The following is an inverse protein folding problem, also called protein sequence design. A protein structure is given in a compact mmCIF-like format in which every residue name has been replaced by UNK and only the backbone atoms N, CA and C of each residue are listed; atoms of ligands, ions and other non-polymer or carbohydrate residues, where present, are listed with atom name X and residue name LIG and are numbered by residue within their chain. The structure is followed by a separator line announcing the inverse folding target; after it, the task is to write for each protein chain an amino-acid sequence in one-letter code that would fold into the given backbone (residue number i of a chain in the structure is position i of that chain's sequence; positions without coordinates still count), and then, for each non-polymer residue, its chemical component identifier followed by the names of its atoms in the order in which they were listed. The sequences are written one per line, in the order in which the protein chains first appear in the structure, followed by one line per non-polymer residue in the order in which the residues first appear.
data_IF_457271454432
#
_entry.id   IF_457271454432
#
_cell.length_a   1.000
_cell.length_b   1.000
_cell.length_c   1.000
_cell.angle_alpha   90.00
_cell.angle_beta   90.00
_cell.angle_gamma   90.00
#
_symmetry.space_group_name_H-M   'P 1'
#
loop_
_entity.id
_entity.type
_entity.pdbx_description
1 polymer ?
#
# COMPACT_ATOMS: atom_id res chain seq x y z
N UNK A 1 9.35 14.83 18.67
CA UNK A 1 8.50 15.89 19.08
C UNK A 1 7.29 15.16 19.87
N UNK A 2 6.86 15.23 21.02
CA UNK A 2 5.54 14.27 21.87
C UNK A 2 4.56 14.34 21.05
N UNK A 3 3.96 13.55 19.91
CA UNK A 3 3.07 13.73 19.43
C UNK A 3 1.43 13.30 20.16
N UNK A 4 1.21 14.17 21.21
CA UNK A 4 -0.02 13.70 22.32
C UNK A 4 -1.05 14.14 21.41
N UNK A 5 -1.59 14.80 20.79
CA UNK A 5 -2.71 15.70 20.43
C UNK A 5 -3.36 15.72 19.31
N UNK A 6 -2.74 15.06 18.08
CA UNK A 6 -2.81 14.24 16.68
C UNK A 6 -2.55 12.53 16.79
N UNK A 7 -3.98 11.81 16.17
CA UNK A 7 -3.40 10.48 15.75
C UNK A 7 -4.56 10.22 14.57
N UNK A 8 -3.99 9.61 13.81
CA UNK A 8 -4.70 8.74 12.85
C UNK A 8 -5.19 7.07 13.46
N UNK A 9 -6.76 7.20 14.12
CA UNK A 9 -7.17 6.30 14.47
C UNK A 9 -7.20 4.51 13.66
N UNK A 10 -8.00 4.89 12.48
CA UNK A 10 -8.49 4.29 11.60
C UNK A 10 -7.85 5.47 10.13
N UNK A 11 -8.04 4.65 8.95
CA UNK A 11 -7.55 5.18 7.53
C UNK A 11 -8.08 3.61 6.90
N UNK A 12 -9.72 3.65 6.07
CA UNK A 12 -10.33 2.68 5.18
C UNK A 12 -10.99 2.98 4.33
N UNK A 13 -10.37 2.74 2.95
CA UNK A 13 -11.48 2.83 1.41
C UNK A 13 -12.78 2.94 1.42
N UNK A 14 -13.41 3.66 1.28
CA UNK A 14 -14.82 3.44 0.54
C UNK A 14 -15.36 3.28 -0.37
N UNK A 15 -14.50 4.47 -1.47
CA UNK A 15 -15.23 4.90 -2.76
C UNK A 15 -13.42 5.23 -3.64
N UNK A 16 -13.51 5.01 -4.91
CA UNK A 16 -12.72 5.83 -5.59
C UNK A 16 -13.31 5.77 -7.17
N UNK A 17 -13.74 7.14 -7.22
CA UNK A 17 -14.57 7.69 -8.13
C UNK A 17 -13.57 8.22 -9.51
N UNK A 18 -13.50 7.87 -10.70
CA UNK A 18 -12.63 8.45 -11.48
C UNK A 18 -13.29 8.51 -12.96
N UNK A 19 -12.83 9.56 -14.09
CA UNK A 19 -13.48 9.69 -14.92
C UNK A 19 -11.98 10.78 -15.67
N UNK A 20 -12.22 10.35 -16.95
CA UNK A 20 -10.95 10.64 -18.02
C UNK A 20 -9.75 9.98 -17.99
N UNK A 21 -9.48 8.74 -17.46
CA UNK A 21 -8.42 8.04 -17.06
C UNK A 21 -7.76 6.54 -17.28
N UNK A 22 -7.51 6.55 -18.08
CA UNK A 22 -7.21 5.29 -18.92
C UNK A 22 -8.43 4.63 -19.73
N UNK A 23 -9.17 3.34 -19.51
CA UNK A 23 -9.94 3.31 -19.81
C UNK A 23 -11.23 3.39 -19.79
N UNK A 24 -11.56 4.05 -18.68
CA UNK A 24 -12.35 5.14 -17.90
C UNK A 24 -12.60 6.40 -18.21
N UNK A 25 -13.33 6.60 -19.67
CA UNK A 25 -13.32 7.87 -20.18
C UNK A 25 -14.53 8.57 -20.21
N UNK A 26 -15.84 7.62 -20.59
CA UNK A 26 -17.14 8.42 -21.06
C UNK A 26 -17.89 8.93 -19.99
N UNK A 27 -18.11 7.98 -18.70
CA UNK A 27 -19.02 8.49 -17.55
C UNK A 27 -18.00 7.88 -16.38
N UNK A 28 -18.12 8.65 -15.20
CA UNK A 28 -17.77 8.33 -13.57
C UNK A 28 -17.63 7.21 -13.25
N UNK A 29 -16.76 6.18 -13.47
CA UNK A 29 -16.53 4.82 -13.17
C UNK A 29 -16.45 4.50 -11.42
N UNK A 30 -17.21 4.29 -11.03
CA UNK A 30 -16.96 4.04 -9.26
C UNK A 30 -16.86 2.77 -8.83
N UNK A 31 -15.52 2.47 -7.89
CA UNK A 31 -15.11 1.43 -6.85
C UNK A 31 -15.89 1.47 -5.35
N UNK A 32 -16.52 0.86 -5.47
CA UNK A 32 -16.94 0.57 -3.94
C UNK A 32 -16.21 -0.51 -2.88
N UNK A 33 -15.65 0.01 -1.82
CA UNK A 33 -14.84 -0.67 -1.25
C UNK A 33 -15.63 -1.40 -0.01
N UNK A 34 -16.77 -1.16 -0.15
CA UNK A 34 -17.82 -1.61 0.94
C UNK A 34 -18.01 -3.37 0.90
N UNK A 35 -18.79 -3.57 2.47
CA UNK A 35 -19.45 -4.92 1.95
C UNK A 35 -21.12 -4.60 2.16
N UNK A 36 -21.66 -6.02 2.04
CA UNK A 36 -23.38 -6.16 2.06
C UNK A 36 -23.91 -5.41 2.87
N UNK A 37 -23.03 -4.70 3.79
CA UNK A 37 -23.60 -4.15 5.37
C UNK A 37 -23.25 -2.64 5.24
N UNK A 38 -22.17 -2.04 4.25
CA UNK A 38 -22.15 -0.62 4.06
C UNK A 38 -20.40 -0.64 4.82
N UNK A 39 -20.29 -1.87 5.24
CA UNK A 39 -18.72 -1.56 6.21
C UNK A 39 -17.69 -1.76 5.67
N UNK A 40 -16.33 -0.55 5.66
CA UNK A 40 -15.34 -0.60 4.79
C UNK A 40 -14.62 -2.16 5.12
N UNK A 41 -14.34 -2.93 3.40
CA UNK A 41 -13.40 -3.93 3.65
C UNK A 41 -11.74 -3.94 3.87
N UNK A 42 -11.76 -4.75 4.36
CA UNK A 42 -9.82 -4.62 4.71
C UNK A 42 -9.67 -5.56 3.70
N UNK A 43 -10.21 -6.77 2.74
CA UNK A 43 -9.73 -7.40 2.11
C UNK A 43 -10.55 -7.41 0.73
N UNK A 44 -9.83 -6.57 -0.46
CA UNK A 44 -10.57 -6.41 -1.52
C UNK A 44 -9.68 -7.02 -2.74
N UNK A 45 -10.16 -7.52 -3.69
CA UNK A 45 -10.10 -8.60 -5.04
C UNK A 45 -10.82 -7.68 -6.07
N UNK A 46 -10.07 -6.79 -6.94
CA UNK A 46 -10.31 -6.38 -8.57
C UNK A 46 -9.95 -7.34 -9.43
N UNK A 47 -10.80 -8.05 -9.85
CA UNK A 47 -10.69 -8.82 -11.04
C UNK A 47 -10.94 -8.42 -12.06
N UNK A 48 -10.30 -8.49 -13.35
CA UNK A 48 -10.28 -8.22 -15.23
C UNK A 48 -9.07 -9.09 -15.54
N UNK A 49 -9.79 -9.25 -17.06
CA UNK A 49 -8.59 -9.41 -17.75
C UNK A 49 -7.78 -8.35 -18.06
N UNK A 50 -6.61 -8.57 -19.15
CA UNK A 50 -5.56 -7.77 -19.01
C UNK A 50 -5.42 -6.27 -19.93
N UNK A 51 -5.22 -5.64 -19.58
CA UNK A 51 -6.18 -3.92 -20.55
C UNK A 51 -7.03 -3.74 -20.15
N UNK A 52 -7.73 -3.90 -18.85
CA UNK A 52 -9.26 -3.46 -18.63
C UNK A 52 -8.84 -2.36 -17.24
N UNK A 53 -7.89 -1.54 -17.25
CA UNK A 53 -7.24 -0.94 -16.59
C UNK A 53 -6.99 -0.77 -15.02
N UNK A 54 -7.19 -1.98 -14.42
CA UNK A 54 -6.23 -2.57 -13.02
C UNK A 54 -5.14 -2.05 -12.40
N UNK A 55 -3.90 -2.01 -13.27
CA UNK A 55 -2.80 -1.68 -12.88
C UNK A 55 -2.92 0.58 -13.30
N UNK A 56 -3.99 0.45 -13.33
CA UNK A 56 -4.08 2.30 -13.90
C UNK A 56 -5.00 2.81 -12.57
N UNK A 57 -5.77 1.95 -11.81
CA UNK A 57 -6.21 2.08 -10.61
C UNK A 57 -5.86 2.29 -9.63
N UNK A 58 -4.42 1.30 -9.30
CA UNK A 58 -3.97 1.10 -8.24
C UNK A 58 -2.80 2.02 -8.70
N UNK A 59 -2.30 2.34 -9.68
CA UNK A 59 -1.18 3.74 -9.95
C UNK A 59 -1.77 4.56 -9.29
N UNK A 60 -2.99 5.02 -9.34
CA UNK A 60 -3.84 6.38 -9.23
C UNK A 60 -4.36 6.03 -7.41
N UNK A 61 -4.52 5.07 -6.69
CA UNK A 61 -4.23 5.11 -5.77
C UNK A 61 -3.45 5.64 -4.99
N UNK A 62 -2.31 5.12 -5.62
CA UNK A 62 -0.95 5.58 -4.99
C UNK A 62 -0.83 7.18 -5.09
N UNK A 63 -1.12 7.32 -6.35
CA UNK A 63 -0.84 9.09 -6.70
C UNK A 63 -1.47 9.78 -5.83
N UNK A 64 -2.55 9.25 -5.35
CA UNK A 64 -3.80 10.07 -4.90
C UNK A 64 -3.37 9.93 -3.31
N UNK A 65 -2.77 8.79 -2.73
CA UNK A 65 -2.37 8.59 -1.29
C UNK A 65 -1.15 9.65 -1.30
N UNK A 66 -0.39 9.81 -2.08
CA UNK A 66 0.85 10.96 -2.52
C UNK A 66 0.64 12.11 -1.74
N UNK A 67 -0.84 12.70 -1.78
CA UNK A 67 -1.06 13.75 -2.00
C UNK A 67 -1.19 14.24 -0.15
N UNK A 68 -1.20 13.47 0.91
CA UNK A 68 -0.82 13.06 1.95
C UNK A 68 -0.03 14.58 2.49
N UNK A 69 1.06 14.00 1.44
CA UNK A 69 2.13 14.98 1.84
C UNK A 69 2.25 16.34 1.59
N UNK A 70 0.96 17.03 1.00
CA UNK A 70 0.74 18.59 0.51
C UNK A 70 1.63 19.21 -0.32
N UNK A 71 1.71 20.68 -0.15
CA UNK A 71 2.29 21.41 -0.65
C UNK A 71 2.38 21.52 -2.05
N UNK A 72 3.23 22.63 -2.28
CA UNK A 72 2.97 23.25 -3.97
C UNK A 72 3.89 21.93 -4.84
N UNK A 73 3.19 21.49 -5.69
CA UNK A 73 3.48 20.79 -7.02
C UNK A 73 3.74 21.06 -8.47
N UNK A 74 4.51 20.73 -9.37
CA UNK A 74 4.44 21.18 -10.98
C UNK A 74 3.84 20.21 -11.28
N UNK A 75 3.96 18.82 -10.98
CA UNK A 75 3.26 17.71 -11.45
C UNK A 75 2.36 16.96 -10.41
N UNK A 76 1.80 16.05 -10.30
CA UNK A 76 1.27 14.56 -9.62
C UNK A 76 1.87 13.69 -10.33
N UNK A 77 2.67 13.44 -11.45
CA UNK A 77 3.35 11.70 -12.07
C UNK A 77 2.35 11.00 -12.55
N UNK A 78 1.07 11.45 -13.16
CA UNK A 78 0.03 10.98 -13.16
C UNK A 78 -0.14 11.87 -14.70
N UNK A 79 -0.25 10.72 -15.73
CA UNK A 79 -0.30 12.32 -16.59
C UNK A 79 -1.66 12.39 -16.85
N UNK A 80 -2.78 11.60 -16.88
CA UNK A 80 -4.54 11.99 -17.14
C UNK A 80 -4.68 12.67 -16.09
N UNK A 81 -3.97 13.12 -14.87
CA UNK A 81 -3.84 14.20 -13.93
C UNK A 81 -3.19 15.57 -14.29
N UNK A 82 -1.79 15.44 -14.92
CA UNK A 82 -1.68 16.69 -15.17
C UNK A 82 -1.65 17.31 -16.57
N UNK A 83 -1.70 16.84 -17.57
CA UNK A 83 -2.16 17.07 -18.64
C UNK A 83 -3.39 16.52 -19.50
N UNK A 84 -4.37 15.66 -19.46
CA UNK A 84 -5.37 14.89 -19.73
C UNK A 84 -6.85 15.77 -19.20
N UNK A 85 -7.84 15.12 -19.57
CA UNK A 85 -8.90 15.52 -18.85
C UNK A 85 -9.73 14.91 -17.83
N UNK A 86 -8.42 14.13 -17.15
CA UNK A 86 -8.78 13.08 -15.80
C UNK A 86 -8.92 14.12 -14.98
N UNK A 87 -9.67 12.81 -14.26
CA UNK A 87 -10.10 13.14 -12.47
C UNK A 87 -10.14 12.22 -11.25
N UNK A 88 -9.43 12.73 -10.61
CA UNK A 88 -10.20 11.25 -9.66
C UNK A 88 -10.41 11.33 -8.09
N UNK A 89 -11.03 11.09 -7.29
CA UNK A 89 -11.69 10.95 -6.25
C UNK A 89 -11.16 9.98 -5.35
N UNK A 90 -10.93 9.70 -4.29
CA UNK A 90 -10.69 8.75 -3.51
C UNK A 90 -11.34 8.90 -2.08
N UNK A 91 -12.33 8.36 -1.84
CA UNK A 91 -12.82 9.12 -0.50
C UNK A 91 -12.65 7.36 0.50
N UNK A 92 -12.43 8.46 1.50
CA UNK A 92 -11.76 7.86 2.59
C UNK A 92 -12.49 7.74 4.06
N UNK A 93 -12.59 6.70 4.61
CA UNK A 93 -13.38 6.78 5.70
C UNK A 93 -12.15 7.12 7.24
N UNK A 94 -11.77 8.26 7.91
CA UNK A 94 -11.09 8.31 8.87
C UNK A 94 -11.50 8.78 10.09
N UNK A 95 -10.93 7.80 11.29
CA UNK A 95 -10.74 8.42 12.38
C UNK A 95 -10.08 8.62 13.33
N UNK A 96 -9.64 9.86 13.80
CA UNK A 96 -8.82 10.95 14.08
C UNK A 96 -9.12 11.42 15.77
N UNK A 97 -7.98 10.97 16.49
CA UNK A 97 -7.77 11.41 17.72
C UNK A 97 -7.35 12.92 18.12
N UNK A 98 -7.73 13.70 18.11
CA UNK A 98 -7.59 15.35 17.66
C UNK A 98 -7.74 16.35 19.37
N UNK A 99 -7.02 17.14 20.13
CA UNK A 99 -6.94 17.50 21.64
C UNK A 99 -7.81 17.05 22.34
N UNK A 100 -7.48 15.82 22.76
CA UNK A 100 -8.73 14.56 23.57
C UNK A 100 -10.22 14.48 22.96
N UNK A 101 -10.44 14.64 21.64
CA UNK A 101 -11.45 14.27 20.95
C UNK A 101 -11.30 12.99 20.13
N UNK A 102 -12.19 12.18 19.86
CA UNK A 102 -12.33 11.42 18.77
C UNK A 102 -13.31 12.03 17.25
N UNK A 103 -13.08 12.05 16.13
CA UNK A 103 -13.34 12.59 15.09
C UNK A 103 -13.59 11.37 13.97
N UNK A 104 -14.54 11.22 13.67
CA UNK A 104 -14.91 10.26 12.26
C UNK A 104 -15.32 11.28 11.30
N UNK A 105 -14.53 11.12 10.11
CA UNK A 105 -14.73 12.10 9.06
C UNK A 105 -14.74 11.13 7.70
N UNK A 106 -15.13 11.60 6.52
CA UNK A 106 -14.66 11.21 5.02
C UNK A 106 -13.65 11.94 4.60
N UNK A 107 -12.09 11.63 4.63
CA UNK A 107 -11.27 12.21 3.60
C UNK A 107 -11.40 12.16 2.23
N UNK A 108 -11.49 13.16 1.65
CA UNK A 108 -12.12 12.85 0.13
C UNK A 108 -10.16 13.05 -0.62
N UNK A 109 -9.48 12.61 -1.00
CA UNK A 109 -8.68 12.96 -1.86
C UNK A 109 -8.50 12.96 -3.29
N UNK A 110 -8.65 14.38 -3.91
CA UNK A 110 -9.07 14.41 -4.96
C UNK A 110 -7.42 14.93 -6.00
N UNK A 111 -7.73 14.79 -7.10
CA UNK A 111 -6.83 15.78 -8.19
C UNK A 111 -7.46 15.47 -9.86
N UNK A 112 -7.11 16.57 -10.01
CA UNK A 112 -7.42 16.32 -11.78
C UNK A 112 -8.23 18.11 -12.19
N UNK A 113 -8.36 17.96 -13.61
CA UNK A 113 -9.02 19.26 -14.16
C UNK A 113 -10.21 19.50 -13.18
N UNK A 114 -10.91 21.18 -13.81
CA UNK A 114 -12.21 21.16 -13.22
C UNK A 114 -12.15 21.03 -11.83
N UNK A 115 -13.58 20.50 -10.72
CA UNK A 115 -13.52 20.53 -9.76
C UNK A 115 -13.35 18.97 -9.79
N UNK A 116 -12.64 18.01 -9.20
CA UNK A 116 -12.11 16.84 -9.27
C UNK A 116 -13.36 16.34 -7.90
N UNK A 117 -13.73 17.06 -6.95
CA UNK A 117 -14.76 16.50 -5.98
C UNK A 117 -15.98 16.43 -6.15
N UNK A 118 -16.43 17.21 -7.03
CA UNK A 118 -17.87 16.79 -7.80
C UNK A 118 -17.96 15.27 -8.36
N UNK A 119 -16.51 14.69 -8.27
CA UNK A 119 -17.55 12.67 -8.82
C UNK A 119 -17.96 12.27 -7.77
N UNK A 120 -18.27 12.12 -6.65
CA UNK A 120 -18.46 12.33 -5.92
C UNK A 120 -19.22 12.60 -4.96
N UNK A 121 -20.18 12.81 -4.81
CA UNK A 121 -20.92 14.02 -3.61
C UNK A 121 -21.28 13.03 -2.07
N UNK A 122 -21.19 13.95 -1.27
CA UNK A 122 -21.49 13.40 0.27
C UNK A 122 -22.48 14.21 0.73
N UNK A 123 -23.76 13.74 0.58
CA UNK A 123 -25.27 14.78 1.44
C UNK A 123 -25.04 14.14 3.32
N UNK A 124 -25.67 14.35 3.84
CA UNK A 124 -26.13 14.10 5.39
C UNK A 124 -26.64 12.36 5.40
N UNK A 125 -27.49 11.94 4.22
CA UNK A 125 -27.84 10.33 4.39
C UNK A 125 -26.70 9.77 4.28
N UNK A 126 -25.19 9.78 3.45
CA UNK A 126 -23.94 9.12 3.11
C UNK A 126 -23.74 8.92 4.06
N UNK A 127 -23.07 10.32 4.27
CA UNK A 127 -22.32 10.88 5.91
C UNK A 127 -22.52 9.56 7.17
N UNK A 128 -24.24 10.06 7.25
CA UNK A 128 -24.59 9.27 8.86
C UNK A 128 -24.46 7.44 8.63
N UNK A 129 -24.77 6.92 7.22
CA UNK A 129 -24.25 5.77 6.92
C UNK A 129 -22.67 5.45 7.48
N UNK A 130 -22.06 5.78 7.27
CA UNK A 130 -20.35 5.74 7.69
C UNK A 130 -20.17 6.21 9.32
N UNK A 131 -21.04 6.83 9.91
CA UNK A 131 -21.07 7.46 10.91
C UNK A 131 -20.07 8.04 11.04
N UNK A 132 -20.24 9.57 9.93
CA UNK A 132 -18.60 10.43 9.38
C UNK A 132 -19.69 11.79 9.80
N UNK A 133 -18.88 12.47 10.42
CA UNK A 133 -19.56 13.81 10.69
C UNK A 133 -19.72 15.10 9.91
N UNK A 134 -18.82 15.09 9.20
CA UNK A 134 -18.35 15.77 7.81
C UNK A 134 -17.48 14.79 6.84
N UNK A 135 -17.68 15.18 5.26
CA UNK A 135 -16.74 15.59 4.29
C UNK A 135 -15.54 16.57 4.80
N UNK A 136 -14.25 16.21 4.80
CA UNK A 136 -13.34 17.22 4.48
C UNK A 136 -12.43 16.78 2.95
N UNK A 137 -11.58 17.79 2.37
CA UNK A 137 -11.10 17.74 1.13
C UNK A 137 -9.38 18.19 1.20
N UNK A 138 -9.03 16.83 0.47
CA UNK A 138 -7.45 17.38 0.15
C UNK A 138 -7.15 16.94 -1.55
N UNK A 139 -6.46 17.84 -1.99
CA UNK A 139 -5.52 17.52 -3.12
C UNK A 139 -5.55 18.58 -4.06
N UNK A 140 -5.87 18.35 -5.19
CA UNK A 140 -4.63 19.00 -6.31
C UNK A 140 -5.94 19.58 -7.27
N UNK A 141 -6.58 20.99 -7.27
CA UNK A 141 -7.10 21.26 -8.69
C UNK A 141 -6.12 21.73 -9.92
N UNK A 142 -6.21 21.03 -11.27
CA UNK A 142 -5.45 21.82 -12.55
C UNK A 142 -6.28 22.90 -13.37
N UNK A 143 -5.72 23.92 -13.19
CA UNK A 143 -6.20 24.79 -13.80
C UNK A 143 -6.07 24.54 -15.34
N UNK A 144 -6.50 25.59 -16.21
CA UNK A 144 -6.43 25.65 -17.83
C UNK A 144 -5.07 25.71 -18.38
N UNK A 145 -4.27 26.37 -16.90
CA UNK A 145 -2.70 27.22 -17.47
C UNK A 145 -2.07 25.93 -17.20
N UNK A 146 -2.33 24.57 -16.57
CA UNK A 146 -1.87 23.40 -16.14
C UNK A 146 -1.46 23.54 -14.76
N UNK A 147 -1.10 25.09 -14.01
CA UNK A 147 -1.00 25.09 -12.83
C UNK A 147 -2.05 24.47 -11.67
N UNK A 148 -0.99 23.64 -10.84
CA UNK A 148 -1.96 22.74 -9.78
C UNK A 148 -2.36 23.81 -9.06
N UNK A 149 -3.16 23.64 -8.16
CA UNK A 149 -3.62 24.36 -6.64
C UNK A 149 -4.04 23.51 -5.64
N UNK A 150 -2.87 23.35 -5.00
CA UNK A 150 -3.67 22.83 -3.95
C UNK A 150 -4.96 23.07 -2.60
N UNK A 151 -5.57 22.20 -2.67
CA UNK A 151 -7.38 22.44 -2.11
C UNK A 151 -7.19 21.70 -0.75
N UNK A 152 -7.91 22.23 0.10
CA UNK A 152 -8.04 21.35 1.18
C UNK A 152 -7.38 22.21 2.54
N UNK A 153 -5.84 22.75 2.65
CA UNK A 153 -5.33 23.08 3.68
C UNK A 153 -5.85 24.39 4.60
N UNK A 154 -6.91 24.60 4.41
CA UNK A 154 -7.75 26.04 5.34
C UNK A 154 -8.69 24.56 6.15
N UNK A 155 -8.77 23.44 5.92
CA UNK A 155 -9.62 22.63 7.17
C UNK A 155 -8.25 22.12 8.15
N UNK A 156 -8.84 22.40 9.31
CA UNK A 156 -8.22 22.42 10.39
C UNK A 156 -7.55 20.94 10.70
N UNK A 157 -8.31 19.82 10.30
CA UNK A 157 -8.34 18.45 10.45
C UNK A 157 -7.14 17.80 9.42
N UNK A 158 -7.36 18.15 8.56
CA UNK A 158 -6.61 18.11 6.90
C UNK A 158 -5.32 19.02 6.98
N UNK A 159 -4.79 19.72 7.55
CA UNK A 159 -3.47 20.55 8.39
C UNK A 159 -2.81 19.57 9.57
N UNK A 160 -3.80 19.56 10.08
CA UNK A 160 -2.64 18.44 11.50
C UNK A 160 -2.59 17.58 10.78
N UNK A 161 -3.36 16.29 10.22
CA UNK A 161 -2.88 15.23 9.14
C UNK A 161 -1.51 15.48 8.03
N UNK A 162 -1.50 16.69 7.49
CA UNK A 162 -0.63 17.28 6.62
C UNK A 162 0.87 17.29 6.89
N UNK A 163 0.40 18.32 7.89
CA UNK A 163 1.99 18.43 9.39
C UNK A 163 2.53 17.03 10.09
N UNK A 164 1.60 16.29 10.45
CA UNK A 164 2.48 15.11 10.77
C UNK A 164 2.90 14.06 9.77
N UNK A 165 2.07 14.12 8.38
CA UNK A 165 2.86 13.27 7.23
C UNK A 165 4.43 13.97 7.14
N UNK A 166 4.17 15.05 7.11
CA UNK A 166 5.14 15.47 6.57
C UNK A 166 6.90 15.66 8.01
N UNK A 167 6.07 16.15 8.97
CA UNK A 167 7.14 16.01 10.11
C UNK A 167 7.60 14.89 10.68
N UNK A 168 7.01 13.33 9.84
CA UNK A 168 7.42 12.11 9.97
C UNK A 168 7.98 11.50 8.89
N UNK A 169 8.28 12.12 7.82
CA UNK A 169 8.79 11.66 6.23
C UNK A 169 10.38 11.46 6.76
N UNK A 170 10.62 10.71 6.66
CA UNK A 170 11.85 9.98 6.87
C UNK A 170 12.60 9.86 7.85
N UNK A 171 11.54 9.52 9.08
CA UNK A 171 11.65 8.86 10.26
C UNK A 171 12.09 7.29 10.45
N UNK A 172 13.32 7.25 11.04
CA UNK A 172 12.99 5.78 11.13
C UNK A 172 12.15 4.95 11.48
N UNK A 173 11.80 3.96 10.91
CA UNK A 173 10.83 2.75 11.14
C UNK A 173 11.16 2.48 12.67
N UNK A 174 10.24 2.56 13.47
CA UNK A 174 10.07 2.21 15.02
C UNK A 174 10.08 0.38 15.21
N UNK A 175 10.17 -0.16 14.52
CA UNK A 175 10.37 -1.31 14.53
C UNK A 175 10.24 -2.41 13.38
N UNK A 176 10.00 -3.99 13.50
CA UNK A 176 9.97 -4.51 12.05
C UNK A 176 8.36 -5.65 12.97
N UNK A 177 7.03 -5.20 11.94
CA UNK A 177 6.06 -5.63 12.23
C UNK A 177 5.42 -5.31 13.93
N UNK A 178 6.05 -3.70 14.17
CA UNK A 178 6.09 -3.28 15.19
C UNK A 178 5.44 -1.80 15.01
N UNK A 179 3.75 -1.95 14.86
CA UNK A 179 2.78 -0.65 14.64
C UNK A 179 3.00 0.37 15.92
N UNK A 180 3.85 1.27 16.18
CA UNK A 180 3.51 2.44 16.92
C UNK A 180 2.88 3.50 16.35
N UNK A 181 3.63 3.89 14.95
CA UNK A 181 3.03 5.32 13.98
C UNK A 181 1.57 4.89 13.10
N UNK A 182 1.02 5.86 13.68
CA UNK A 182 -0.56 5.88 13.58
C UNK A 182 -0.55 6.41 12.23
N UNK A 183 0.44 6.73 11.33
CA UNK A 183 0.32 7.68 10.23
C UNK A 183 -0.03 6.69 8.84
N UNK A 184 -1.29 6.88 7.91
CA UNK A 184 -1.21 6.50 6.93
C UNK A 184 -0.22 6.01 6.44
N UNK A 185 -0.23 4.84 5.54
CA UNK A 185 0.78 4.48 4.54
C UNK A 185 0.05 3.68 3.55
N UNK A 186 0.63 3.84 2.24
CA UNK A 186 0.58 2.62 1.18
C UNK A 186 1.83 2.15 0.87
N UNK A 187 1.55 1.03 0.65
CA UNK A 187 2.57 -0.29 0.07
C UNK A 187 1.88 -1.01 -0.86
N UNK A 188 2.62 -0.14 -2.21
CA UNK A 188 2.26 -0.68 -3.57
C UNK A 188 3.53 -1.78 -4.02
N UNK A 189 2.30 -2.99 -4.56
CA UNK A 189 3.74 -3.92 -4.79
C UNK A 189 3.63 -4.40 -6.29
N UNK A 190 4.44 -4.19 -7.24
CA UNK A 190 3.97 -4.47 -8.37
C UNK A 190 3.88 -5.81 -9.14
N UNK A 191 3.32 -6.27 -10.35
CA UNK A 191 3.66 -7.35 -10.73
C UNK A 191 4.97 -8.03 -11.11
N UNK A 192 5.62 -7.13 -11.25
CA UNK A 192 7.03 -7.79 -11.34
C UNK A 192 8.52 -7.98 -10.56
N UNK A 193 7.53 -8.32 -9.13
CA UNK A 193 8.33 -8.56 -8.10
C UNK A 193 9.77 -9.42 -8.28
N UNK A 194 10.65 -9.02 -8.13
CA UNK A 194 11.81 -10.19 -8.33
C UNK A 194 12.84 -9.46 -7.44
N UNK A 195 13.88 -10.58 -7.02
CA UNK A 195 15.42 -10.02 -6.15
C UNK A 195 16.46 -10.28 -7.02
N UNK A 196 17.12 -9.80 -8.07
CA UNK A 196 18.11 -9.89 -8.71
C UNK A 196 19.71 -9.91 -8.07
N UNK A 197 20.24 -10.40 -8.98
CA UNK A 197 21.73 -10.32 -8.42
C UNK A 197 22.25 -8.99 -8.04
N UNK A 198 22.71 -8.43 -7.10
CA UNK A 198 23.67 -7.20 -7.35
C UNK A 198 24.74 -7.49 -7.92
N UNK A 199 24.83 -6.56 -8.96
CA UNK A 199 25.88 -6.62 -9.93
C UNK A 199 26.67 -5.06 -9.73
N UNK A 200 26.51 -4.40 -9.28
CA UNK A 200 27.42 -2.79 -9.27
C UNK A 200 27.38 -2.77 -7.86
N UNK A 201 29.06 -1.75 -7.43
CA UNK A 201 28.94 -1.36 -5.86
C UNK A 201 29.74 -1.59 -5.46
N UNK A 202 30.52 -0.91 -4.02
CA UNK A 202 30.67 -1.59 -3.09
C UNK A 202 29.83 -1.79 -2.27
N UNK A 203 29.51 -3.08 -1.33
CA UNK A 203 28.87 -3.67 -0.25
C UNK A 203 28.88 -3.10 1.06
N UNK A 204 28.76 -1.86 1.19
CA UNK A 204 28.71 -1.03 2.43
C UNK A 204 27.65 -1.23 3.47
N UNK A 205 27.89 -0.47 4.83
CA UNK A 205 27.05 -0.40 5.80
C UNK A 205 26.35 1.17 5.29
N UNK A 206 25.31 1.00 4.59
CA UNK A 206 24.57 2.66 4.12
C UNK A 206 23.53 2.41 4.64
N UNK A 207 22.46 3.71 4.82
CA UNK A 207 20.98 3.47 5.02
C UNK A 207 20.68 2.81 3.47
N UNK A 208 19.47 2.44 3.17
CA UNK A 208 19.01 1.65 2.19
C UNK A 208 17.96 2.86 1.93
N UNK A 209 18.01 2.88 0.02
CA UNK A 209 16.98 4.09 -0.59
C UNK A 209 15.92 4.70 -0.20
N UNK A 210 14.99 3.64 -0.16
CA UNK A 210 13.62 3.60 0.63
C UNK A 210 13.35 3.77 2.27
N UNK A 211 14.58 3.91 2.80
CA UNK A 211 14.53 4.14 4.38
C UNK A 211 13.61 4.85 5.16
N UNK A 212 12.70 4.80 5.78
CA UNK A 212 12.46 5.35 6.90
C UNK A 212 10.55 5.03 6.31
N UNK A 213 9.57 6.52 6.96
CA UNK A 213 8.29 6.70 7.13
C UNK A 213 7.96 7.43 5.72
N UNK A 214 7.49 6.81 4.85
CA UNK A 214 6.93 7.57 4.19
C UNK A 214 5.08 7.19 3.64
N UNK A 215 4.13 8.02 2.79
CA UNK A 215 2.75 7.85 3.13
C UNK A 215 2.93 6.71 1.99
N UNK A 216 4.21 6.60 0.86
CA UNK A 216 3.65 5.66 -0.54
C UNK A 216 4.87 5.16 -0.34
N UNK A 217 5.02 3.93 -0.63
CA UNK A 217 5.93 3.02 -0.68
C UNK A 217 5.97 2.48 -2.33
N UNK A 218 6.19 2.29 -3.22
CA UNK A 218 6.58 1.69 -4.29
C UNK A 218 7.61 0.61 -4.41
N UNK A 219 7.29 -0.81 -4.44
CA UNK A 219 8.08 -1.98 -4.77
C UNK A 219 7.91 -2.92 -5.97
N UNK A 220 8.76 -2.91 -6.89
CA UNK A 220 8.65 -3.62 -7.76
C UNK A 220 9.94 -4.79 -7.83
N UNK A 221 10.59 -4.24 -9.34
CA UNK A 221 11.84 -5.25 -9.68
C UNK A 221 12.85 -4.64 -8.48
N UNK A 222 13.63 -4.99 -7.83
CA UNK A 222 14.42 -4.42 -6.95
C UNK A 222 15.13 -4.19 -7.59
N UNK A 223 16.19 -3.05 -7.29
CA UNK A 223 17.33 -2.95 -8.18
C UNK A 223 18.93 -3.18 -8.00
N UNK A 224 19.23 -3.85 -9.22
CA UNK A 224 20.62 -4.35 -9.32
C UNK A 224 21.69 -3.71 -8.53
N UNK A 225 21.54 -2.61 -7.80
CA UNK A 225 22.47 -1.71 -7.15
C UNK A 225 22.03 -2.10 -5.49
N UNK A 226 23.38 -2.00 -4.71
CA UNK A 226 23.73 -1.99 -3.20
C UNK A 226 22.39 -1.30 -2.58
N UNK A 227 22.29 0.03 -2.67
CA UNK A 227 21.49 0.78 -1.52
C UNK A 227 19.88 0.11 -2.05
N UNK A 228 19.50 -0.10 -3.07
CA UNK A 228 18.21 -0.31 -3.21
C UNK A 228 17.83 -1.87 -2.76
N UNK A 229 19.12 -3.34 -2.75
CA UNK A 229 18.78 -3.96 -2.43
C UNK A 229 18.11 -4.39 -0.82
N UNK A 230 17.49 -5.94 -1.58
CA UNK A 230 17.17 -6.73 0.32
C UNK A 230 18.03 -6.97 1.03
N UNK A 231 19.46 -7.21 0.04
CA UNK A 231 20.51 -7.53 0.87
C UNK A 231 20.93 -6.36 1.85
N UNK A 232 21.29 -5.07 1.08
CA UNK A 232 21.75 -3.95 1.74
C UNK A 232 20.19 -3.51 2.79
N UNK A 233 19.08 -3.61 2.61
CA UNK A 233 18.08 -3.68 3.91
C UNK A 233 18.52 -4.72 5.05
N UNK A 234 18.59 -5.98 4.93
CA UNK A 234 19.07 -6.47 5.98
C UNK A 234 20.12 -6.46 6.49
N UNK A 235 21.28 -6.22 6.01
CA UNK A 235 22.46 -5.96 6.01
C UNK A 235 21.66 -4.95 7.57
N UNK A 236 21.63 -3.73 7.15
CA UNK A 236 20.85 -2.48 7.57
C UNK A 236 20.24 -2.74 8.79
N UNK A 237 19.31 -3.63 8.89
CA UNK A 237 18.46 -3.79 10.02
C UNK A 237 19.85 -4.49 10.90
N UNK A 238 20.42 -5.54 10.43
CA UNK A 238 21.59 -6.24 11.46
C UNK A 238 22.38 -4.98 12.23
N UNK A 239 22.98 -4.30 11.08
CA UNK A 239 23.48 -3.18 11.63
C UNK A 239 22.86 -2.20 13.03
N UNK A 240 21.55 -2.22 12.75
CA UNK A 240 21.11 -1.05 13.39
C UNK A 240 21.45 -1.84 15.52
N UNK A 241 21.34 -3.36 15.58
CA UNK A 241 21.34 -4.36 16.67
C UNK A 241 20.77 -3.65 17.79
N UNK A 242 19.28 -3.45 17.28
CA UNK A 242 18.08 -3.46 18.04
C UNK A 242 16.93 -4.43 17.60
N UNK A 243 17.02 -5.86 17.62
CA UNK A 243 16.13 -6.82 16.95
C UNK A 243 14.80 -6.76 16.40
N UNK A 244 15.32 -5.78 15.35
CA UNK A 244 14.40 -5.54 13.97
C UNK A 244 15.19 -7.04 13.18
N UNK A 245 15.84 -6.99 12.83
CA UNK A 245 16.86 -8.06 12.24
C UNK A 245 16.59 -9.72 12.43
N UNK A 246 16.76 -9.90 14.25
CA UNK A 246 16.13 -11.47 14.46
C UNK A 246 14.78 -11.33 13.90
N UNK A 247 14.08 -10.54 14.34
CA UNK A 247 12.31 -10.66 14.02
C UNK A 247 11.89 -10.48 12.50
N UNK A 248 12.68 -9.92 11.60
CA UNK A 248 12.90 -10.21 10.39
C UNK A 248 13.06 -12.00 9.68
N UNK A 249 14.45 -12.35 10.55
CA UNK A 249 14.66 -13.82 10.23
C UNK A 249 13.81 -14.56 10.51
N UNK A 250 13.41 -14.45 12.05
CA UNK A 250 12.17 -15.21 12.21
C UNK A 250 10.89 -15.05 11.44
N UNK A 251 10.31 -14.12 11.49
CA UNK A 251 9.42 -13.71 10.39
C UNK A 251 9.61 -14.66 9.37
N UNK A 252 10.66 -14.54 8.50
CA UNK A 252 10.64 -14.76 6.84
C UNK A 252 10.86 -16.33 7.12
N UNK A 253 11.46 -16.99 8.28
CA UNK A 253 11.46 -18.51 8.12
C UNK A 253 10.00 -18.83 8.26
N UNK A 254 9.43 -18.28 9.19
CA UNK A 254 8.07 -18.90 9.73
C UNK A 254 6.90 -18.51 8.27
N UNK A 255 6.95 -17.50 7.93
CA UNK A 255 6.32 -16.96 6.85
C UNK A 255 6.34 -17.50 5.38
N UNK A 256 7.68 -17.45 5.12
CA UNK A 256 7.84 -18.07 3.70
C UNK A 256 8.55 -19.52 3.40
N UNK A 257 9.35 -19.39 4.67
CA UNK A 257 10.09 -20.90 4.43
C UNK A 257 9.52 -22.17 5.30
N UNK A 258 8.47 -21.92 5.85
CA UNK A 258 7.64 -22.61 6.85
C UNK A 258 7.38 -24.39 5.52
N UNK A 259 7.63 -25.36 6.64
CA UNK A 259 7.29 -26.50 5.34
C UNK A 259 8.37 -26.98 4.53
N UNK A 260 9.54 -25.91 4.13
CA UNK A 260 10.59 -26.14 3.32
C UNK A 260 12.10 -26.65 4.25
N UNK A 261 12.95 -27.01 3.65
CA UNK A 261 14.31 -27.46 3.78
C UNK A 261 14.86 -25.89 3.96
N UNK A 262 14.76 -24.89 3.54
CA UNK A 262 15.13 -23.69 3.76
C UNK A 262 15.29 -22.83 5.02
N UNK A 263 16.18 -22.04 4.87
CA UNK A 263 15.77 -20.73 5.89
C UNK A 263 16.57 -19.61 5.90
N UNK A 264 15.91 -18.90 6.20
CA UNK A 264 17.57 -17.62 5.87
C UNK A 264 18.13 -17.47 7.35
N UNK A 265 19.37 -17.51 7.00
CA UNK A 265 20.59 -18.09 8.34
C UNK A 265 21.26 -17.25 8.58
N UNK A 266 20.60 -15.37 7.76
CA UNK A 266 21.68 -13.98 8.40
C UNK A 266 22.67 -13.68 7.33
N UNK A 267 23.46 -12.99 7.89
CA UNK A 267 24.13 -11.95 6.83
C UNK A 267 25.67 -12.67 6.97
N UNK A 268 26.12 -13.01 5.55
CA UNK A 268 27.64 -13.31 5.56
C UNK A 268 28.42 -11.72 5.60
N UNK A 269 29.61 -11.72 6.04
CA UNK A 269 30.20 -10.69 6.26
C UNK A 269 31.21 -10.00 5.17
N UNK A 270 31.71 -10.85 4.01
CA UNK A 270 32.41 -10.73 3.07
C UNK A 270 32.41 -11.93 2.18
N UNK A 271 31.76 -10.74 1.12
CA UNK A 271 31.04 -9.69 1.25
C UNK A 271 29.89 -9.33 1.78
N UNK A 272 29.19 -8.67 2.91
CA UNK A 272 28.27 -8.37 3.82
C UNK A 272 26.91 -8.77 2.71
N UNK A 273 26.19 -9.60 3.03
CA UNK A 273 24.93 -10.09 2.17
C UNK A 273 23.81 -10.83 3.22
N UNK A 274 23.08 -11.34 2.65
CA UNK A 274 22.13 -12.00 3.39
C UNK A 274 22.11 -13.40 2.65
N UNK A 275 22.27 -14.38 3.17
CA UNK A 275 22.37 -15.74 2.77
C UNK A 275 21.48 -17.16 3.31
N UNK A 276 20.67 -17.55 2.59
CA UNK A 276 19.59 -18.51 3.02
C UNK A 276 20.46 -20.11 3.04
N UNK A 277 20.33 -21.36 4.11
CA UNK A 277 20.97 -22.36 4.01
C UNK A 277 19.66 -23.36 3.64
N UNK A 278 20.29 -24.23 2.81
CA UNK A 278 19.02 -25.32 2.14
C UNK A 278 19.93 -26.78 2.32
N UNK A 279 19.04 -27.21 3.46
CA UNK A 279 20.06 -28.67 3.76
C UNK A 279 22.15 -28.52 3.92
N UNK A 280 22.05 -27.63 3.96
CA UNK A 280 23.43 -27.34 4.32
C UNK A 280 24.45 -26.96 3.78
N UNK A 281 23.87 -26.34 2.25
CA UNK A 281 24.36 -25.83 1.12
C UNK A 281 23.51 -23.91 1.13
N UNK A 282 24.77 -23.34 1.34
CA UNK A 282 24.73 -21.70 1.33
C UNK A 282 24.18 -21.25 0.41
N UNK A 283 23.20 -20.04 -0.16
CA UNK A 283 23.17 -19.23 -1.48
C UNK A 283 22.58 -18.46 -1.05
N UNK A 284 22.67 -17.35 -1.87
CA UNK A 284 22.21 -15.93 -1.67
C UNK A 284 20.43 -15.84 -1.92
N UNK A 285 19.87 -14.77 -1.74
CA UNK A 285 18.43 -14.54 -2.22
C UNK A 285 18.51 -14.43 -3.33
N UNK A 286 19.23 -13.63 -4.48
CA UNK A 286 18.71 -13.67 -6.12
C UNK A 286 18.55 -15.42 -6.42
N UNK A 287 19.14 -16.54 -5.91
CA UNK A 287 18.69 -17.71 -5.75
C UNK A 287 18.14 -18.94 -5.64
N UNK A 288 16.80 -17.78 -5.00
CA UNK A 288 15.47 -18.28 -4.17
C UNK A 288 14.87 -18.82 -5.70
N UNK A 289 13.95 -19.61 -5.54
CA UNK A 289 13.01 -19.23 -6.36
C UNK A 289 12.07 -18.27 -6.90
N UNK A 290 11.04 -17.66 -7.72
CA UNK A 290 10.60 -16.80 -8.36
C UNK A 290 9.32 -16.51 -7.23
N UNK A 291 8.71 -17.28 -7.32
CA UNK A 291 7.85 -17.60 -5.69
C UNK A 291 8.37 -17.26 -4.41
N UNK A 292 9.64 -17.57 -4.29
CA UNK A 292 10.31 -17.36 -2.69
C UNK A 292 10.56 -16.16 -2.78
N UNK A 293 11.56 -16.05 -3.75
CA UNK A 293 11.81 -14.17 -3.69
C UNK A 293 10.47 -13.08 -4.08
N UNK A 294 9.45 -13.01 -4.61
CA UNK A 294 7.99 -12.41 -4.23
C UNK A 294 7.84 -12.38 -2.69
N UNK A 295 7.58 -13.66 -1.90
CA UNK A 295 7.33 -13.47 -0.59
C UNK A 295 8.26 -12.92 -0.14
N UNK A 296 9.50 -13.35 0.12
CA UNK A 296 10.55 -12.67 0.81
C UNK A 296 10.49 -11.28 0.81
N UNK A 297 10.63 -10.74 -0.90
CA UNK A 297 10.45 -9.12 -0.75
C UNK A 297 8.85 -8.59 -0.54
N UNK A 298 8.04 -9.02 -0.29
CA UNK A 298 6.92 -8.92 0.33
C UNK A 298 6.85 -8.21 1.99
N UNK A 299 6.72 -9.48 2.61
CA UNK A 299 7.26 -9.39 3.93
C UNK A 299 8.46 -8.59 4.29
N UNK A 300 9.33 -9.14 3.66
CA UNK A 300 10.46 -7.59 4.61
C UNK A 300 10.06 -6.29 4.31
N UNK A 301 9.53 -5.71 3.11
CA UNK A 301 9.22 -4.69 3.04
C UNK A 301 7.93 -4.45 3.84
N UNK A 302 6.41 -4.90 3.78
CA UNK A 302 5.75 -4.93 4.67
C UNK A 302 6.21 -4.39 6.00
N UNK A 303 7.07 -5.74 6.71
CA UNK A 303 7.56 -5.71 7.98
C UNK A 303 8.39 -4.23 8.04
N UNK A 304 9.39 -4.01 7.18
CA UNK A 304 9.93 -3.06 7.87
C UNK A 304 8.99 -1.66 7.53
N UNK A 305 8.23 -1.25 6.83
CA UNK A 305 7.59 0.28 6.48
C UNK A 305 5.77 -0.01 6.60
N UNK A 306 5.55 -0.69 7.31
CA UNK A 306 3.82 -0.64 7.30
C UNK A 306 3.94 0.16 8.92
N UNK A 307 2.64 0.68 9.19
CA UNK A 307 1.93 1.62 10.14
C UNK A 307 1.02 1.29 10.41
N UNK A 308 0.65 1.97 11.72
CA UNK A 308 -0.40 1.33 12.45
C UNK A 308 -2.19 1.22 11.01
N UNK A 309 -1.74 2.37 10.16
CA UNK A 309 -2.85 2.18 8.90
C UNK A 309 -2.37 2.11 7.70
N UNK A 310 -2.19 0.80 7.16
CA UNK A 310 -1.21 0.85 6.08
C UNK A 310 -2.43 -0.04 4.74
N UNK A 311 -2.38 0.68 3.86
CA UNK A 311 -3.24 -0.18 3.09
C UNK A 311 -2.19 -0.62 1.77
N UNK A 312 -2.19 -1.96 2.21
CA UNK A 312 -1.36 -2.96 1.26
C UNK A 312 -1.83 -3.34 -0.29
N UNK A 313 -1.63 -2.54 -1.55
CA UNK A 313 -1.78 -2.67 -2.74
C UNK A 313 -0.93 -4.12 -3.31
N UNK A 314 -1.26 -4.92 -4.27
CA UNK A 314 -0.38 -6.01 -4.35
C UNK A 314 -1.28 -5.97 -5.81
N UNK A 315 -0.38 -6.02 -6.95
CA UNK A 315 -0.74 -5.95 -8.47
C UNK A 315 -0.24 -7.66 -8.42
N UNK A 316 -1.35 -8.12 -9.15
CA UNK A 316 -1.13 -9.77 -10.03
C UNK A 316 -0.98 -10.17 -9.05
N UNK A 317 -1.12 -10.86 -7.72
CA UNK A 317 -1.07 -11.18 -6.61
C UNK A 317 -0.47 -12.83 -6.91
N UNK A 318 -1.06 -13.18 -8.01
CA UNK A 318 -0.53 -14.75 -8.32
C UNK A 318 0.39 -14.91 -9.18
N UNK A 319 0.20 -14.14 -10.06
CA UNK A 319 1.59 -14.07 -11.27
C UNK A 319 2.36 -14.18 -10.93
N UNK A 320 3.13 -15.34 -11.51
CA UNK A 320 4.30 -16.57 -11.27
C UNK A 320 4.32 -17.18 -10.04
N UNK A 321 3.17 -17.32 -9.56
CA UNK A 321 3.22 -18.69 -8.38
C UNK A 321 2.01 -19.77 -8.79
N UNK A 322 3.34 -20.53 -8.71
CA UNK A 322 2.68 -22.23 -8.68
C UNK A 322 1.31 -22.49 -7.47
N UNK A 323 0.29 -23.08 -8.05
CA UNK A 323 -1.36 -22.87 -7.10
C UNK A 323 -1.01 -22.94 -5.57
N UNK A 324 0.16 -23.96 -5.44
CA UNK A 324 0.73 -23.83 -3.91
C UNK A 324 1.02 -22.57 -3.16
N UNK A 325 1.81 -21.75 -3.86
CA UNK A 325 1.73 -20.74 -3.43
C UNK A 325 1.06 -19.93 -3.77
N UNK A 326 0.11 -19.71 -4.04
CA UNK A 326 -1.62 -18.63 -4.10
C UNK A 326 -1.71 -19.28 -3.06
N UNK A 327 -2.34 -20.22 -2.72
CA UNK A 327 -2.95 -20.67 -1.82
C UNK A 327 -2.23 -20.26 -0.29
N UNK A 328 -0.48 -20.38 -0.45
CA UNK A 328 -0.25 -20.22 0.69
C UNK A 328 -0.24 -18.09 1.19
N UNK A 329 0.28 -17.93 -0.03
CA UNK A 329 -0.04 -15.70 -0.07
C UNK A 329 -1.50 -16.28 0.27
N UNK A 330 -2.66 -16.40 0.47
CA UNK A 330 -3.80 -15.95 0.70
C UNK A 330 -4.06 -16.30 1.75
N UNK A 331 -3.65 -17.44 2.71
CA UNK A 331 -3.76 -18.04 3.84
C UNK A 331 -3.05 -17.13 5.06
N UNK A 332 -1.55 -16.33 4.55
CA UNK A 332 -1.24 -15.05 4.71
C UNK A 332 -1.59 -14.03 4.84
N UNK A 333 -2.06 -13.61 4.15
CA UNK A 333 -2.60 -12.55 4.21
C UNK A 333 -3.98 -12.08 4.66
N UNK A 334 -4.74 -13.02 5.10
CA UNK A 334 -5.93 -13.77 5.84
C UNK A 334 -5.48 -13.64 7.32
N UNK A 335 -4.05 -13.98 7.63
CA UNK A 335 -3.32 -14.11 9.05
C UNK A 335 -2.80 -12.74 9.27
N UNK A 336 -2.26 -11.97 8.31
CA UNK A 336 -1.91 -10.25 8.85
C UNK A 336 -2.57 -9.55 8.87
N UNK A 337 -4.23 -9.30 8.11
CA UNK A 337 -5.00 -8.94 8.40
C UNK A 337 -5.71 -8.94 9.66
N UNK A 338 -5.66 -9.91 10.21
CA UNK A 338 -6.51 -10.59 11.80
C UNK A 338 -5.40 -9.76 12.85
N UNK A 339 -4.40 -9.82 12.25
CA UNK A 339 -2.74 -9.66 13.26
C UNK A 339 -2.98 -8.16 13.12
N UNK A 340 -3.45 -7.59 12.48
CA UNK A 340 -3.13 -5.82 12.24
C UNK A 340 -4.79 -5.37 12.07
N UNK A 341 -5.79 -4.62 12.67
CA UNK A 341 -6.54 -4.09 12.68
C UNK A 341 -6.54 -3.14 11.09
N UNK A 342 -5.82 -2.44 11.24
CA UNK A 342 -5.75 -1.04 10.46
C UNK A 342 -4.72 -1.68 9.00
N UNK A 343 -4.47 -2.66 9.15
CA UNK A 343 -4.18 -3.17 7.65
C UNK A 343 -5.50 -2.99 6.19
N UNK A 344 -5.67 -2.64 5.66
CA UNK A 344 -6.57 -3.02 4.34
C UNK A 344 -5.58 -3.57 3.13
N UNK A 345 -6.16 -4.92 2.34
CA UNK A 345 -5.34 -5.18 1.92
C UNK A 345 -6.15 -4.77 0.59
N UNK A 346 -5.61 -4.43 -1.21
CA UNK A 346 -6.51 -4.58 -1.92
C UNK A 346 -5.37 -5.17 -3.20
N UNK A 347 -6.12 -6.26 -3.55
CA UNK A 347 -5.10 -6.83 -4.69
C UNK A 347 -5.74 -7.20 -6.40
N UNK A 348 -5.10 -7.73 -7.19
CA UNK A 348 -5.52 -7.34 -8.32
C UNK A 348 -5.08 -9.21 -8.40
N UNK A 349 -6.20 -9.49 -9.49
CA UNK A 349 -5.87 -10.99 -10.50
C UNK A 349 -6.53 -10.83 -11.64
N UNK A 350 -5.96 -11.77 -12.81
CA UNK A 350 -6.70 -11.85 -13.90
C UNK A 350 -7.48 -12.80 -14.36
N UNK A 351 -8.21 -14.06 -13.51
CA UNK A 351 -9.14 -15.16 -13.66
C UNK A 351 -9.92 -14.66 -13.07
N UNK A 352 -11.06 -14.56 -13.48
CA UNK A 352 -12.86 -14.43 -13.09
C UNK A 352 -12.56 -15.68 -12.09
N UNK A 353 -12.18 -16.94 -12.23
CA UNK A 353 -12.04 -18.17 -12.01
C UNK A 353 -12.33 -18.33 -10.55
N UNK A 354 -10.82 -17.96 -10.12
CA UNK A 354 -10.36 -17.72 -8.82
C UNK A 354 -12.05 -16.54 -7.91
N UNK A 355 -12.35 -15.93 -8.34
CA UNK A 355 -13.76 -15.20 -6.97
C UNK A 355 -14.02 -16.23 -6.44
N UNK A 356 -14.32 -17.14 -6.87
CA UNK A 356 -14.98 -18.39 -6.33
C UNK A 356 -14.51 -19.28 -4.83
N UNK A 357 -12.97 -19.18 -5.40
CA UNK A 357 -12.41 -19.26 -4.26
C UNK A 357 -11.63 -18.67 -3.14
N UNK A 358 -11.90 -17.34 -3.33
CA UNK A 358 -12.19 -16.38 -2.37
C UNK A 358 -13.32 -16.17 -1.41
N UNK A 359 -14.43 -16.89 -1.88
CA UNK A 359 -15.59 -17.50 -1.12
C UNK A 359 -16.01 -16.07 -0.80
N UNK A 360 -16.31 -14.96 -0.98
CA UNK A 360 -16.91 -13.19 -0.91
C UNK A 360 -17.59 -13.84 0.80
N UNK A 361 -18.75 -14.94 0.04
CA UNK A 361 -19.73 -15.21 1.05
C UNK A 361 -20.21 -15.46 2.42
N UNK A 362 -18.53 -16.41 2.47
CA UNK A 362 -18.28 -17.12 3.71
C UNK A 362 -17.61 -16.14 4.93
N UNK A 363 -18.60 -15.83 5.93
CA UNK A 363 -18.05 -15.30 6.62
C UNK A 363 -16.43 -15.63 7.26
N UNK A 364 -15.70 -14.81 7.76
CA UNK A 364 -14.47 -15.36 8.44
C UNK A 364 -14.26 -14.15 9.63
N UNK A 365 -13.99 -14.73 10.80
CA UNK A 365 -13.96 -13.93 11.70
C UNK A 365 -12.26 -12.87 11.50
N UNK A 366 -12.42 -11.79 11.67
CA UNK A 366 -11.37 -10.75 11.20
C UNK A 366 -11.64 -10.02 9.69
N UNK A 367 -12.36 -11.05 8.76
CA UNK A 367 -12.25 -10.36 7.64
C UNK A 367 -13.27 -9.18 6.80
N UNK A 368 -13.61 -8.61 6.70
CA UNK A 368 -14.54 -8.17 5.69
C UNK A 368 -14.05 -7.83 4.20
N UNK A 369 -14.95 -8.80 3.15
CA UNK A 369 -14.37 -8.96 2.36
C UNK A 369 -14.58 -8.22 1.51
N UNK A 370 -14.10 -7.94 0.32
CA UNK A 370 -15.50 -7.15 -1.19
C UNK A 370 -14.48 -7.27 -2.43
N UNK A 371 -14.95 -7.23 -3.57
CA UNK A 371 -14.20 -7.04 -4.53
C UNK A 371 -15.16 -7.23 -5.83
N UNK A 372 -14.67 -6.54 -6.99
CA UNK A 372 -15.34 -6.11 -8.37
C UNK A 372 -14.66 -6.46 -9.75
N UNK A 373 -15.37 -7.32 -10.84
CA UNK A 373 -15.19 -7.63 -11.66
C UNK A 373 -15.07 -5.94 -12.90
N UNK A 374 -13.59 -6.29 -13.37
CA UNK A 374 -14.31 -5.07 -14.48
C UNK A 374 -14.50 -5.48 -15.91
N UNK A 375 -15.89 -5.34 -16.24
CA UNK A 375 -16.01 -6.15 -17.37
C UNK A 375 -16.11 -5.00 -18.81
N UNK A 376 -15.61 -5.71 -19.76
CA UNK A 376 -15.65 -5.08 -21.05
C UNK A 376 -16.64 -3.78 -21.34
N UNK A 377 -17.62 -3.81 -21.37
CA UNK A 377 -18.74 -3.29 -21.26
C UNK A 377 -18.75 -2.07 -20.04
N UNK A 378 -17.84 -0.99 -19.80
CA UNK A 378 -17.64 0.17 -19.41
C UNK A 378 -18.17 1.13 -20.67
N UNK A 379 -19.69 0.88 -20.69
CA UNK A 379 -20.83 1.80 -21.54
C UNK A 379 -21.01 2.99 -20.76
#
# INVERSE_FOLDING_TARGET
MNGTGFQVRAMQPLFLTVEGIGPFQEKPFELDFTDANDEPCNFYVLVSENGRGKSILLDLMACLMGLLSGGERERLEFEDLDSGKGRAQWDLLVELHREGREERIVLSLAAGGGDPWSLAGWDNNRLETYGATERVRLGYRRHDSSRLELVGINDERVRDLVAAVRGWQGSSPDGFENNTLTLPTLLYFDPYRDIPSVSTGIRGINEPAHWGYHPVHRFGHEGENWQDSLDNLLVWLKWLDDERFDRAVKIINERVFAGSTKFLKGIRKEPPEAIVNNEGHIHRLDRLSSGEKSLVQLYLRLGVHMTRNTILIVDEMDVHLHAKWQHRTMRLFKQLLRENPGLTIIATHHSVELIEAFSFEVPQEGLRKGGFIINENLE
#
